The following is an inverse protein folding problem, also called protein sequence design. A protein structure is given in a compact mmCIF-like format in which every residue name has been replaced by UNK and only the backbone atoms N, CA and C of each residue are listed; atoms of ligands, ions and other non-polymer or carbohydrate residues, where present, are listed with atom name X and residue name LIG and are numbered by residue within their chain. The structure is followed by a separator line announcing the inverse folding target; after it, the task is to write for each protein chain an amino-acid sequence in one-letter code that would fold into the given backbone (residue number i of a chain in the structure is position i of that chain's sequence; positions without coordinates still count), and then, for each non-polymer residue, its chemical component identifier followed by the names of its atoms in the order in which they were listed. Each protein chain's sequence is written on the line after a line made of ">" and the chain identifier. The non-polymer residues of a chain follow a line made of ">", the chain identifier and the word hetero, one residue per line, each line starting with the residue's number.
data_IF_814726278170
#
_entry.id   IF_814726278170
#
_cell.length_a   1.000
_cell.length_b   1.000
_cell.length_c   1.000
_cell.angle_alpha   90.00
_cell.angle_beta   90.00
_cell.angle_gamma   90.00
#
_symmetry.space_group_name_H-M   'P 1'
#
loop_
_entity.id
_entity.type
_entity.pdbx_description
1 polymer ?
#
# COMPACT_ATOMS: atom_id res chain seq x y z
N UNK A 1 -5.02 -26.50 -5.14
CA UNK A 1 -5.45 -24.94 -4.56
C UNK A 1 -6.81 -25.00 -4.51
N UNK A 2 -7.25 -24.88 -3.54
CA UNK A 2 -8.94 -24.82 -3.70
C UNK A 2 -9.54 -23.37 -4.19
N UNK A 3 -10.33 -23.27 -5.02
CA UNK A 3 -10.96 -22.06 -5.26
C UNK A 3 -11.77 -20.81 -4.96
N UNK A 4 -12.45 -21.81 -3.82
CA UNK A 4 -12.90 -21.06 -2.69
C UNK A 4 -11.81 -20.18 -1.51
N UNK A 5 -10.64 -20.63 -1.33
CA UNK A 5 -9.70 -19.99 -0.57
C UNK A 5 -9.03 -18.81 -1.27
N UNK A 6 -9.26 -18.73 -2.68
CA UNK A 6 -8.92 -17.63 -3.33
C UNK A 6 -10.13 -16.77 -3.40
N UNK A 7 -11.05 -16.80 -3.43
CA UNK A 7 -11.94 -16.28 -3.98
C UNK A 7 -12.70 -15.33 -2.61
N UNK A 8 -12.58 -16.10 -1.11
CA UNK A 8 -12.35 -15.26 0.39
C UNK A 8 -11.29 -14.71 0.09
N UNK A 9 -10.29 -14.87 -0.16
CA UNK A 9 -8.82 -13.58 -0.13
C UNK A 9 -9.34 -12.63 -1.13
N UNK A 10 -9.55 -13.07 -1.61
CA UNK A 10 -10.40 -11.52 -2.75
C UNK A 10 -11.29 -10.87 -2.04
N UNK A 11 -12.21 -11.22 -2.15
CA UNK A 11 -13.45 -11.01 -1.15
C UNK A 11 -12.44 -10.16 0.48
N UNK A 12 -11.98 -10.72 0.98
CA UNK A 12 -10.98 -10.18 2.29
C UNK A 12 -10.26 -9.02 1.79
N UNK A 13 -9.07 -9.39 0.24
CA UNK A 13 -8.81 -7.79 -0.02
C UNK A 13 -9.58 -6.99 -0.19
N UNK A 14 -10.14 -6.61 -0.97
CA UNK A 14 -11.35 -6.19 -1.70
C UNK A 14 -12.26 -5.45 -0.39
N UNK A 15 -12.74 -6.33 0.77
CA UNK A 15 -13.45 -5.54 1.99
C UNK A 15 -12.09 -4.39 3.38
N UNK A 16 -11.43 -5.15 3.00
CA UNK A 16 -10.10 -4.35 4.02
C UNK A 16 -10.13 -2.81 2.48
N UNK A 17 -9.57 -3.16 1.34
CA UNK A 17 -9.33 -2.23 0.56
C UNK A 17 -10.39 -1.07 0.37
N UNK A 18 -11.81 -1.45 0.79
CA UNK A 18 -12.83 -0.67 0.82
C UNK A 18 -13.07 0.07 1.93
N UNK A 19 -12.76 -0.85 3.48
CA UNK A 19 -12.41 -0.50 4.45
C UNK A 19 -11.63 1.03 4.85
N UNK A 20 -10.44 0.77 4.03
CA UNK A 20 -9.50 1.32 3.68
C UNK A 20 -9.04 3.09 2.95
N UNK A 21 -10.73 3.10 2.30
CA UNK A 21 -10.91 4.06 1.29
C UNK A 21 -9.63 4.18 0.31
N UNK A 22 -10.55 3.99 -1.33
CA UNK A 22 -9.78 4.38 -2.55
C UNK A 22 -8.47 4.96 -2.65
N UNK A 23 -8.79 6.21 -1.60
CA UNK A 23 -7.44 7.17 -1.36
C UNK A 23 -5.64 6.42 -0.70
N UNK A 24 -6.07 5.91 0.49
CA UNK A 24 -5.25 5.52 1.25
C UNK A 24 -4.36 4.22 -0.01
N UNK A 25 -5.02 3.09 -0.20
CA UNK A 25 -4.45 2.41 -1.39
C UNK A 25 -4.25 3.58 -2.67
N UNK A 26 -4.58 4.66 -3.49
CA UNK A 26 -3.81 5.17 -4.25
C UNK A 26 -2.24 5.73 -3.46
N UNK A 27 -2.44 6.33 -2.83
CA UNK A 27 -1.23 7.23 -2.01
C UNK A 27 -0.27 6.14 -1.61
N UNK A 28 -0.33 4.41 -1.45
CA UNK A 28 0.03 3.19 -1.17
C UNK A 28 1.05 3.18 -2.72
N UNK A 29 -0.14 2.84 -3.76
CA UNK A 29 0.55 2.54 -4.54
C UNK A 29 1.53 3.62 -5.29
N UNK A 30 1.27 4.99 -5.14
CA UNK A 30 2.24 6.01 -5.28
C UNK A 30 3.71 5.78 -4.80
N UNK A 31 3.48 5.36 -3.38
CA UNK A 31 4.67 5.79 -2.34
C UNK A 31 5.51 4.59 -3.12
N UNK A 32 5.23 3.39 -3.52
CA UNK A 32 6.06 2.13 -3.90
C UNK A 32 6.17 2.13 -5.16
N UNK A 33 5.73 3.35 -5.99
CA UNK A 33 5.62 2.94 -7.81
C UNK A 33 6.94 4.78 -7.74
N UNK A 34 7.00 5.25 -6.56
CA UNK A 34 7.63 6.68 -6.98
C UNK A 34 8.70 6.73 -7.32
N UNK A 35 9.13 6.89 -8.26
CA UNK A 35 10.60 6.73 -9.42
C UNK A 35 10.95 8.45 -8.81
N UNK A 36 12.82 8.46 -9.00
CA UNK A 36 13.23 9.61 -8.83
C UNK A 36 13.44 10.36 -10.91
N UNK A 37 12.84 11.79 -10.42
CA UNK A 37 12.73 11.99 -11.62
C UNK A 37 14.44 12.81 -11.89
N UNK A 38 14.77 12.88 -12.94
CA UNK A 38 15.89 13.69 -13.24
C UNK A 38 16.88 14.26 -13.10
N UNK A 39 16.00 15.50 -12.65
CA UNK A 39 16.36 16.68 -12.32
C UNK A 39 15.87 17.05 -10.52
N UNK A 40 15.35 15.87 -9.95
CA UNK A 40 15.18 15.75 -8.33
C UNK A 40 15.87 15.91 -7.70
N UNK A 41 16.29 16.63 -6.40
CA UNK A 41 17.49 16.40 -5.56
C UNK A 41 16.88 15.25 -4.67
N UNK A 42 17.90 14.70 -3.87
CA UNK A 42 17.75 13.89 -2.96
C UNK A 42 16.69 14.50 -1.60
N UNK A 43 16.84 15.92 -1.65
CA UNK A 43 15.51 16.31 -0.34
C UNK A 43 14.52 16.27 -1.11
N UNK A 44 14.56 16.42 -2.14
CA UNK A 44 13.03 17.07 -2.78
C UNK A 44 12.50 15.50 -2.50
N UNK A 45 13.34 14.43 -3.24
CA UNK A 45 12.50 12.93 -3.23
C UNK A 45 11.93 12.59 -1.99
N UNK A 46 12.89 12.93 -0.87
CA UNK A 46 12.70 12.65 0.45
C UNK A 46 11.18 13.37 1.17
N UNK A 47 11.08 14.55 0.79
CA UNK A 47 10.26 14.96 1.12
C UNK A 47 8.94 14.44 0.28
N UNK A 48 8.54 14.64 -0.62
CA UNK A 48 8.13 14.07 -1.57
C UNK A 48 7.44 12.40 -1.02
N UNK A 49 8.16 11.69 -0.87
CA UNK A 49 8.11 10.25 -0.39
C UNK A 49 6.77 10.41 0.79
N UNK A 50 8.05 11.38 2.12
CA UNK A 50 7.23 11.56 3.32
C UNK A 50 5.73 11.94 3.39
N UNK A 51 5.64 12.89 2.42
CA UNK A 51 3.94 13.68 2.22
C UNK A 51 3.40 12.62 1.99
N UNK A 52 3.78 11.34 0.53
CA UNK A 52 2.80 10.68 0.04
C UNK A 52 2.46 9.57 1.46
N UNK A 53 3.56 8.69 2.19
CA UNK A 53 3.88 7.79 3.44
C UNK A 53 2.27 8.84 4.30
N UNK A 54 2.71 9.70 4.38
CA UNK A 54 1.63 10.36 5.27
C UNK A 54 0.01 10.48 5.14
N UNK A 55 0.03 10.68 3.81
CA UNK A 55 -1.48 10.63 2.89
C UNK A 55 -1.86 9.23 3.30
N UNK A 56 -0.98 8.09 2.66
CA UNK A 56 -0.97 6.50 2.31
C UNK A 56 -1.62 6.03 4.00
N UNK A 57 -0.90 6.60 5.07
CA UNK A 57 -1.13 6.30 6.59
C UNK A 57 -2.35 7.14 6.92
N UNK A 58 -2.80 8.06 6.68
CA UNK A 58 -3.72 9.09 6.96
C UNK A 58 -3.32 9.67 8.52
N UNK A 59 -1.82 9.87 8.26
CA UNK A 59 -0.96 9.87 9.96
C UNK A 59 -2.00 11.01 11.08
N UNK A 60 -2.13 11.91 10.40
CA UNK A 60 -2.77 12.71 11.28
C UNK A 60 -4.31 11.53 12.06
N UNK A 61 -5.09 10.77 11.96
CA UNK A 61 -5.80 10.17 12.52
C UNK A 61 -5.77 8.72 12.54
N UNK A 62 -4.30 8.28 12.26
CA UNK A 62 -4.28 6.84 12.82
C UNK A 62 -3.16 6.58 14.00
N UNK A 63 -3.77 5.87 14.74
CA UNK A 63 -2.85 5.31 15.75
C UNK A 63 -1.86 4.17 15.00
N UNK A 64 -0.28 4.20 16.06
CA UNK A 64 0.48 3.04 15.84
C UNK A 64 0.49 2.23 15.50
N UNK A 65 -0.74 1.30 16.23
CA UNK A 65 -0.90 0.39 15.90
C UNK A 65 -1.50 0.22 14.60
N UNK A 66 -2.56 1.28 13.98
CA UNK A 66 -3.07 0.96 12.69
C UNK A 66 -2.03 0.83 11.53
N UNK A 67 -1.02 1.73 11.93
CA UNK A 67 -0.20 2.07 10.77
C UNK A 67 0.97 0.91 10.65
N UNK A 68 0.98 0.07 12.01
CA UNK A 68 1.58 -0.98 11.90
C UNK A 68 1.29 -2.20 11.46
N UNK A 69 -0.25 -2.50 11.31
CA UNK A 69 -1.06 -3.73 11.13
C UNK A 69 -1.07 -3.17 9.41
N UNK A 70 -1.00 -1.80 9.24
CA UNK A 70 -1.31 -1.72 7.82
C UNK A 70 0.26 -1.93 6.48
N UNK A 71 0.90 -1.98 7.74
CA UNK A 71 2.72 -2.52 6.77
C UNK A 71 2.62 -3.85 7.20
N UNK A 72 2.21 -4.68 8.06
CA UNK A 72 1.85 -6.02 8.14
C UNK A 72 1.37 -6.46 7.08
N UNK A 73 -0.15 -6.46 6.60
CA UNK A 73 -0.77 -6.53 6.03
C UNK A 73 -0.10 -6.34 4.48
N UNK A 74 0.20 -5.37 4.36
CA UNK A 74 0.96 -4.88 3.10
C UNK A 74 1.81 -5.91 2.74
N UNK A 75 2.79 -6.18 3.77
CA UNK A 75 3.99 -7.41 3.32
C UNK A 75 3.17 -8.88 3.29
N UNK A 76 2.41 -9.35 4.25
CA UNK A 76 2.21 -10.35 4.03
C UNK A 76 0.93 -10.48 2.40
N UNK A 77 0.31 -9.51 2.44
CA UNK A 77 -0.14 -9.93 1.07
C UNK A 77 0.56 -9.90 -0.25
N UNK A 78 1.74 -9.09 0.05
CA UNK A 78 3.51 -9.62 -0.96
C UNK A 78 3.25 -10.80 -0.94
N UNK A 79 4.07 -11.15 0.14
CA UNK A 79 4.37 -12.92 0.52
C UNK A 79 3.52 -13.95 0.14
N UNK A 80 2.27 -13.72 0.28
CA UNK A 80 0.80 -14.48 -0.28
C UNK A 80 0.69 -14.27 -1.93
N UNK A 81 0.63 -13.49 -2.16
CA UNK A 81 0.70 -13.19 -3.66
C UNK A 81 2.22 -12.82 -4.23
N UNK A 82 2.71 -13.80 -4.89
CA UNK A 82 4.08 -13.71 -5.68
C UNK A 82 3.45 -13.29 -7.00
N UNK A 83 1.82 -13.99 -7.46
CA UNK A 83 1.75 -14.41 -8.84
C UNK A 83 1.09 -13.30 -9.24
N UNK A 84 0.23 -12.40 -8.14
CA UNK A 84 0.29 -10.90 -8.91
C UNK A 84 0.86 -9.75 -8.81
N UNK A 85 2.46 -10.41 -9.50
CA UNK A 85 3.37 -9.24 -9.92
C UNK A 85 3.38 -9.84 -11.20
N UNK A 86 2.45 -9.62 -12.03
CA UNK A 86 2.61 -9.86 -13.72
C UNK A 86 1.67 -8.44 -14.18
N UNK A 87 2.13 -7.19 -14.81
CA UNK A 87 1.33 -6.43 -15.49
C UNK A 87 1.48 -5.04 -14.41
N UNK A 88 2.68 -4.67 -14.80
CA UNK A 88 3.30 -3.74 -15.76
C UNK A 88 2.14 -2.20 -15.63
#
# INVERSE_FOLDING_TARGET
>A
MNPDSMMNYILLKQAVLRKYEINAETYRQQFRSLETDIDETLQELYVRLKDIFCKWVVFDKSTKEYIMEAMVLEQFLRVLLPEVKTSV
#
